data_IF_180055777226
#
_entry.id   IF_180055777226
#
_cell.length_a   1.000
_cell.length_b   1.000
_cell.length_c   1.000
_cell.angle_alpha   90.00
_cell.angle_beta   90.00
_cell.angle_gamma   90.00
#
_symmetry.space_group_name_H-M   'P 1'
#
loop_
_entity.id
_entity.type
_entity.pdbx_description
1 polymer ?
#
# COMPACT_ATOMS: atom_id res chain seq x y z
N UNK A 1 -0.41 -7.06 -7.28
CA UNK A 1 -1.01 -5.74 -7.46
C UNK A 1 -1.27 -5.41 -8.93
N UNK A 2 -2.59 -5.25 -9.31
CA UNK A 2 -3.03 -5.77 -10.85
C UNK A 2 -3.23 -4.38 -10.85
N UNK A 3 -3.20 -3.51 -12.10
CA UNK A 3 -3.92 -2.03 -12.38
C UNK A 3 -4.93 -2.79 -13.65
N UNK A 4 -6.23 -1.98 -13.41
CA UNK A 4 -7.17 -2.08 -14.15
C UNK A 4 -7.60 -0.76 -14.97
N UNK A 5 -7.85 -1.06 -15.87
CA UNK A 5 -8.01 -0.07 -16.89
C UNK A 5 -10.14 0.61 -16.59
N UNK A 6 -10.67 -0.27 -15.41
CA UNK A 6 -12.07 0.05 -15.10
C UNK A 6 -12.69 -1.39 -14.04
N UNK A 7 -13.14 -0.35 -13.12
CA UNK A 7 -13.84 -1.70 -12.39
C UNK A 7 -14.48 -2.79 -13.31
N UNK A 8 -15.66 -2.88 -14.32
CA UNK A 8 -16.23 -3.79 -14.92
C UNK A 8 -14.57 -4.94 -15.29
N UNK A 9 -13.36 -4.02 -16.11
CA UNK A 9 -12.31 -5.04 -16.43
C UNK A 9 -12.14 -5.96 -15.27
N UNK A 10 -12.06 -5.68 -13.54
CA UNK A 10 -11.59 -6.51 -12.52
C UNK A 10 -12.79 -7.97 -12.51
N UNK A 11 -14.32 -7.21 -12.68
CA UNK A 11 -15.02 -7.92 -12.28
C UNK A 11 -15.16 -8.89 -13.26
N UNK A 12 -14.60 -8.91 -14.70
CA UNK A 12 -14.15 -10.13 -15.69
C UNK A 12 -12.68 -10.58 -16.13
N UNK A 13 -12.09 -10.42 -14.65
CA UNK A 13 -10.82 -11.44 -14.86
C UNK A 13 -11.39 -12.66 -13.86
N UNK A 14 -10.72 -13.64 -14.40
CA UNK A 14 -10.69 -15.35 -14.21
C UNK A 14 -10.22 -15.11 -12.93
N UNK A 15 -9.78 -14.86 -12.47
CA UNK A 15 -9.04 -14.43 -10.55
C UNK A 15 -9.56 -13.98 -10.10
N UNK A 16 -10.98 -13.22 -10.20
CA UNK A 16 -11.73 -12.35 -9.59
C UNK A 16 -12.21 -13.05 -8.46
N UNK A 17 -11.69 -12.43 -7.45
CA UNK A 17 -12.09 -13.05 -5.76
C UNK A 17 -13.09 -11.67 -4.92
N UNK A 18 -14.37 -12.09 -5.03
CA UNK A 18 -15.04 -11.69 -4.15
C UNK A 18 -14.48 -10.47 -3.01
N UNK A 19 -13.50 -11.23 -2.26
CA UNK A 19 -12.96 -10.44 -0.85
C UNK A 19 -12.18 -9.25 -1.96
N UNK A 20 -11.95 -9.10 -2.82
CA UNK A 20 -10.80 -8.14 -3.39
C UNK A 20 -11.47 -7.15 -3.29
N UNK A 21 -12.83 -7.05 -3.33
CA UNK A 21 -13.30 -5.84 -3.47
C UNK A 21 -13.03 -4.37 -2.38
N UNK A 22 -12.44 -4.98 -1.08
CA UNK A 22 -12.23 -4.10 -0.37
C UNK A 22 -10.96 -3.52 -0.83
N UNK A 23 -9.90 -4.12 -1.87
CA UNK A 23 -8.53 -3.23 -2.01
C UNK A 23 -9.00 -2.69 -3.80
N UNK A 24 -9.90 -3.06 -3.89
CA UNK A 24 -10.40 -2.36 -5.28
C UNK A 24 -10.22 -0.75 -4.96
N UNK A 25 -9.17 -0.24 -5.09
CA UNK A 25 -8.91 1.34 -5.11
C UNK A 25 -8.60 1.71 -5.81
N UNK A 26 -8.55 3.43 -6.20
CA UNK A 26 -8.42 4.30 -7.57
C UNK A 26 -7.14 3.70 -7.01
N UNK A 27 -6.20 4.68 -8.40
CA UNK A 27 -4.86 4.39 -8.36
C UNK A 27 -3.91 5.31 -7.52
N UNK A 28 -4.77 6.66 -7.11
CA UNK A 28 -4.49 7.69 -6.49
C UNK A 28 -3.96 7.42 -5.14
N UNK A 29 -5.73 6.18 -4.34
CA UNK A 29 -5.44 6.03 -3.16
C UNK A 29 -3.87 5.35 -2.76
N UNK A 30 -3.84 4.42 -3.99
CA UNK A 30 -2.54 3.51 -3.51
C UNK A 30 -1.22 4.33 -3.85
N UNK A 31 -1.31 5.43 -4.84
CA UNK A 31 -0.17 6.31 -5.22
C UNK A 31 0.25 6.99 -3.65
N UNK A 32 -0.67 7.27 -3.02
CA UNK A 32 -0.65 7.82 -1.52
C UNK A 32 -0.15 6.90 -0.78
N UNK A 33 -0.77 5.85 -0.83
CA UNK A 33 -0.46 4.51 1.01
C UNK A 33 1.18 4.05 0.07
N UNK A 34 1.06 4.23 -0.86
CA UNK A 34 2.89 3.89 -1.33
C UNK A 34 4.13 5.22 -1.36
N UNK A 35 3.42 5.77 -1.55
CA UNK A 35 4.29 7.35 -1.60
C UNK A 35 5.13 7.55 -0.17
N UNK A 36 4.40 6.74 0.98
CA UNK A 36 4.62 7.42 2.50
C UNK A 36 6.22 6.65 2.67
N UNK A 37 6.52 7.86 3.08
CA UNK A 37 8.21 7.62 4.03
C UNK A 37 8.53 6.37 4.26
N UNK A 38 7.51 5.73 5.34
CA UNK A 38 8.12 4.75 5.82
C UNK A 38 7.84 3.20 3.85
N UNK A 39 6.96 3.09 3.34
CA UNK A 39 7.28 2.19 1.85
C UNK A 39 8.04 2.88 1.65
N UNK A 40 9.04 4.05 1.14
CA UNK A 40 9.92 4.55 0.16
C UNK A 40 11.13 3.61 1.19
N UNK A 41 11.21 3.72 2.24
CA UNK A 41 12.12 3.49 3.25
C UNK A 41 12.48 2.03 3.34
N UNK A 42 12.05 0.93 2.29
CA UNK A 42 11.83 -0.51 2.45
C UNK A 42 13.08 -0.95 2.11
N UNK A 43 14.09 -0.45 0.84
CA UNK A 43 14.70 -0.68 0.70
C UNK A 43 16.11 -0.03 0.78
N UNK A 44 16.04 0.22 2.56
CA UNK A 44 17.47 0.98 3.20
C UNK A 44 17.98 -0.37 3.92
N UNK A 45 19.49 -0.45 4.06
CA UNK A 45 20.15 -1.72 4.71
C UNK A 45 19.98 -1.92 5.93
N UNK A 46 19.39 -0.89 6.75
CA UNK A 46 19.00 -0.46 8.07
C UNK A 46 17.91 -0.76 8.42
N UNK A 47 17.15 -1.00 7.74
CA UNK A 47 15.21 -1.25 7.66
C UNK A 47 14.76 -1.69 8.89
N UNK A 48 14.97 -2.25 9.78
CA UNK A 48 14.30 -2.94 10.61
C UNK A 48 14.60 -1.72 11.98
N UNK A 49 16.35 -1.70 12.03
CA UNK A 49 16.15 -0.35 12.75
C UNK A 49 16.18 1.06 13.14
N UNK A 50 15.62 1.51 11.67
CA UNK A 50 15.15 2.66 11.38
C UNK A 50 13.83 2.57 11.47
N UNK A 51 13.02 1.41 11.36
CA UNK A 51 11.58 1.26 11.15
C UNK A 51 11.10 1.42 12.93
N UNK A 52 12.09 0.58 13.79
CA UNK A 52 11.64 0.87 14.84
C UNK A 52 11.91 2.15 15.44
N UNK A 53 12.66 2.84 14.90
CA UNK A 53 13.06 4.16 15.30
C UNK A 53 12.40 5.25 14.63
N UNK A 54 11.64 4.85 13.64
CA UNK A 54 10.70 5.50 13.15
C UNK A 54 9.55 5.92 13.49
N UNK A 55 8.90 4.65 14.09
CA UNK A 55 7.88 4.13 14.59
C UNK A 55 7.39 4.84 15.78
N UNK A 56 8.79 4.33 17.06
CA UNK A 56 8.76 5.19 18.30
C UNK A 56 8.76 6.92 18.14
N UNK A 57 9.35 7.57 17.51
CA UNK A 57 8.79 8.64 17.17
C UNK A 57 8.17 9.50 17.06
N UNK A 58 7.18 8.94 16.02
CA UNK A 58 5.65 8.65 16.03
C UNK A 58 4.59 8.38 16.71
N UNK A 59 4.78 7.99 17.56
CA UNK A 59 4.22 7.53 18.52
C UNK A 59 3.76 8.37 20.21
N UNK A 60 5.24 9.40 19.74
CA UNK A 60 5.45 10.27 21.02
C UNK A 60 4.73 11.19 20.51
N UNK A 61 4.75 11.45 19.25
CA UNK A 61 3.44 12.83 18.77
C UNK A 61 1.86 12.67 19.06
N UNK A 62 1.17 12.39 19.52
CA UNK A 62 0.45 11.99 20.11
C UNK A 62 -0.11 11.56 21.13
#
# INVERSE_FOLDING_TARGET
MNLFRSEEHVRRWPEFKPYSMENLKPLSFWLERFSNEMMRSRGRPDFISWYTAWRLARAQQK
#
